data_IF_548085588645
#
_entry.id   IF_548085588645
#
_cell.length_a   1.000
_cell.length_b   1.000
_cell.length_c   1.000
_cell.angle_alpha   90.00
_cell.angle_beta   90.00
_cell.angle_gamma   90.00
#
_symmetry.space_group_name_H-M   'P 1'
#
loop_
_entity.id
_entity.type
_entity.pdbx_description
1 polymer ?
#
# COMPACT_ATOMS: atom_id res chain seq x y z
N UNK A 1 -31.96 -6.85 -11.84
CA UNK A 1 -31.35 -5.79 -10.45
C UNK A 1 -29.69 -5.79 -10.51
N UNK A 2 -28.62 -7.19 -10.01
CA UNK A 2 -27.75 -7.22 -10.24
C UNK A 2 -26.95 -7.06 -11.13
N UNK A 3 -27.32 -7.97 -12.06
CA UNK A 3 -26.58 -7.98 -14.06
C UNK A 3 -27.69 -6.61 -14.15
N UNK A 4 -28.24 -5.85 -14.47
CA UNK A 4 -28.12 -4.48 -14.93
C UNK A 4 -27.85 -3.30 -14.02
N UNK A 5 -27.20 -3.99 -12.93
CA UNK A 5 -25.69 -2.96 -12.02
C UNK A 5 -24.46 -3.55 -12.74
N UNK A 6 -24.25 -4.32 -13.36
CA UNK A 6 -22.90 -4.74 -14.13
C UNK A 6 -22.55 -5.63 -13.03
N UNK A 7 -22.97 -6.58 -12.29
CA UNK A 7 -22.69 -7.75 -11.97
C UNK A 7 -22.47 -8.73 -12.46
N UNK A 8 -21.26 -8.92 -12.61
CA UNK A 8 -21.08 -10.47 -13.63
C UNK A 8 -21.62 -11.69 -13.31
N UNK A 9 -22.51 -12.66 -14.11
CA UNK A 9 -23.42 -13.75 -13.49
C UNK A 9 -22.20 -14.89 -13.32
N UNK A 10 -20.90 -15.10 -13.44
CA UNK A 10 -19.41 -15.45 -12.30
C UNK A 10 -19.30 -15.20 -11.34
N UNK A 11 -19.39 -13.58 -10.85
CA UNK A 11 -19.42 -13.20 -9.88
C UNK A 11 -20.23 -13.48 -8.69
N UNK A 12 -21.72 -13.32 -9.01
CA UNK A 12 -22.38 -13.83 -8.08
C UNK A 12 -22.82 -15.18 -7.88
N UNK A 13 -22.40 -15.87 -9.05
CA UNK A 13 -22.01 -17.24 -8.44
C UNK A 13 -21.39 -18.36 -7.67
N UNK A 14 -20.40 -17.10 -7.18
CA UNK A 14 -18.79 -17.03 -6.22
C UNK A 14 -19.61 -16.45 -4.82
N UNK A 15 -20.74 -15.82 -4.97
CA UNK A 15 -21.74 -15.36 -3.33
C UNK A 15 -22.48 -15.54 -3.39
N UNK A 16 -23.50 -16.39 -3.72
CA UNK A 16 -24.55 -17.40 -4.18
C UNK A 16 -25.20 -16.62 -2.48
N UNK A 17 -24.85 -15.80 -1.00
CA UNK A 17 -25.37 -15.54 0.11
C UNK A 17 -26.21 -13.79 -0.68
N UNK A 18 -26.04 -13.33 -1.14
CA UNK A 18 -26.73 -12.24 -2.03
C UNK A 18 -28.30 -12.25 -1.80
N UNK A 19 -28.18 -14.02 -2.66
CA UNK A 19 -29.91 -13.76 -2.73
C UNK A 19 -30.66 -13.92 -1.33
N UNK A 20 -29.91 -13.95 -0.01
CA UNK A 20 -30.38 -13.94 1.09
C UNK A 20 -30.87 -12.53 1.54
N UNK A 21 -30.35 -11.67 0.91
CA UNK A 21 -30.70 -10.05 1.51
C UNK A 21 -31.76 -9.61 0.81
N UNK A 22 -31.96 -8.63 1.25
CA UNK A 22 -33.26 -7.41 1.35
C UNK A 22 -33.51 -7.15 0.24
N UNK A 23 -34.00 -6.91 -1.11
CA UNK A 23 -34.01 -5.94 -1.98
C UNK A 23 -33.99 -4.78 -1.90
N UNK A 24 -34.89 -4.15 -1.03
CA UNK A 24 -34.79 -2.82 -0.83
C UNK A 24 -33.18 -2.24 -0.28
N UNK A 25 -32.43 -3.10 0.43
CA UNK A 25 -31.03 -2.53 0.96
C UNK A 25 -29.97 -3.04 -0.23
N UNK A 26 -30.53 -4.37 -1.24
CA UNK A 26 -29.57 -4.22 -2.01
C UNK A 26 -30.05 -2.85 -3.17
N UNK A 27 -30.81 -2.39 -3.40
CA UNK A 27 -31.01 -1.50 -4.16
C UNK A 27 -30.60 0.14 -3.49
N UNK A 28 -30.59 0.46 -1.89
CA UNK A 28 -30.02 1.67 -1.64
C UNK A 28 -28.77 1.65 -1.40
N UNK A 29 -28.02 0.12 -1.91
CA UNK A 29 -26.65 0.17 -1.59
C UNK A 29 -26.09 0.19 -3.68
N UNK A 30 -26.39 -0.05 -4.06
CA UNK A 30 -26.35 0.04 -5.41
C UNK A 30 -26.47 1.02 -5.94
N UNK A 31 -27.46 2.07 -5.53
CA UNK A 31 -27.35 3.71 -5.73
C UNK A 31 -26.59 4.29 -5.10
N UNK A 32 -26.01 3.95 -3.88
CA UNK A 32 -25.06 4.80 -3.26
C UNK A 32 -23.44 4.36 -4.35
N UNK A 33 -23.64 2.95 -4.83
CA UNK A 33 -22.51 2.29 -5.38
C UNK A 33 -22.30 3.32 -7.07
N UNK A 34 -23.61 3.88 -7.69
CA UNK A 34 -23.66 4.66 -8.41
C UNK A 34 -23.39 6.04 -8.20
N UNK A 35 -23.33 6.82 -7.33
CA UNK A 35 -23.10 8.02 -6.80
C UNK A 35 -22.22 8.16 -7.08
N UNK A 36 -21.00 7.48 -6.30
CA UNK A 36 -19.57 7.46 -6.71
C UNK A 36 -18.96 6.71 -7.82
N UNK A 37 -19.31 6.89 -8.94
CA UNK A 37 -19.02 6.58 -10.45
C UNK A 37 -18.00 5.45 -10.62
N UNK A 38 -18.24 4.32 -9.40
CA UNK A 38 -17.18 3.18 -9.83
C UNK A 38 -18.08 2.32 -10.49
N UNK A 39 -16.84 1.54 -11.51
CA UNK A 39 -17.07 0.53 -12.09
C UNK A 39 -16.84 -0.69 -11.67
N UNK A 40 -16.94 -1.69 -12.09
CA UNK A 40 -17.19 -3.00 -11.57
C UNK A 40 -17.55 -3.49 -9.93
N UNK A 41 -19.14 -4.11 -9.76
CA UNK A 41 -19.52 -3.63 -8.70
C UNK A 41 -19.28 -5.51 -8.25
N UNK A 42 -19.02 -5.95 -6.86
CA UNK A 42 -18.82 -6.92 -6.46
C UNK A 42 -19.75 -7.54 -6.16
N UNK A 43 -20.26 -8.77 -5.91
CA UNK A 43 -21.12 -8.99 -5.15
C UNK A 43 -21.31 -8.73 -3.25
N UNK A 44 -19.99 -9.14 -2.78
CA UNK A 44 -20.06 -8.57 -1.29
C UNK A 44 -20.21 -7.23 -1.32
N UNK A 45 -20.17 -6.11 -2.14
CA UNK A 45 -20.55 -4.76 -1.94
C UNK A 45 -21.66 -4.56 -1.25
N UNK A 46 -22.63 -5.88 -1.81
CA UNK A 46 -24.42 -5.24 -1.51
C UNK A 46 -25.18 -6.09 -0.34
N UNK A 47 -24.32 -6.63 0.04
CA UNK A 47 -24.34 -7.34 1.14
C UNK A 47 -23.62 -7.12 2.60
N UNK A 48 -22.38 -6.32 2.54
CA UNK A 48 -21.15 -6.20 3.81
C UNK A 48 -22.03 -5.50 4.37
N UNK A 49 -21.39 -4.85 5.79
CA UNK A 49 -21.61 -3.75 6.20
C UNK A 49 -21.14 -2.78 5.99
N UNK A 50 -22.05 -1.32 5.82
CA UNK A 50 -21.85 -0.32 5.12
C UNK A 50 -21.32 0.55 5.32
N UNK A 51 -20.56 0.52 6.80
CA UNK A 51 -19.06 0.88 7.11
C UNK A 51 -17.97 0.09 6.05
N UNK A 52 -18.01 -1.08 5.88
CA UNK A 52 -17.15 -1.82 5.04
C UNK A 52 -17.01 -0.95 3.51
N UNK A 53 -18.35 -1.15 2.77
CA UNK A 53 -18.73 -0.42 1.66
C UNK A 53 -18.28 0.78 1.39
N UNK A 54 -18.52 1.73 2.38
CA UNK A 54 -17.67 3.19 2.54
C UNK A 54 -15.97 3.06 2.55
N UNK A 55 -15.96 2.59 3.24
CA UNK A 55 -14.14 2.58 3.36
C UNK A 55 -14.06 1.70 2.22
N UNK A 56 -14.61 0.66 1.08
CA UNK A 56 -13.87 0.00 -0.08
C UNK A 56 -13.93 1.77 -1.07
N UNK A 57 -15.13 2.37 -1.19
CA UNK A 57 -15.23 3.54 -1.88
C UNK A 57 -14.73 4.16 -1.98
N UNK A 58 -14.26 4.31 -0.75
CA UNK A 58 -13.39 5.85 -0.17
C UNK A 58 -11.99 5.37 -1.16
N UNK A 59 -11.22 4.24 -0.90
CA UNK A 59 -9.80 3.64 -0.61
C UNK A 59 -10.10 3.87 -2.43
N UNK A 60 -10.82 3.45 -3.32
CA UNK A 60 -11.14 3.51 -4.65
C UNK A 60 -11.00 5.04 -5.43
N UNK A 61 -11.49 5.92 -4.31
CA UNK A 61 -11.50 7.53 -4.85
C UNK A 61 -9.96 8.02 -4.66
N UNK A 62 -9.46 7.33 -3.12
CA UNK A 62 -8.22 7.88 -3.16
C UNK A 62 -7.00 7.41 -4.26
N UNK A 63 -7.38 6.25 -4.51
CA UNK A 63 -6.40 5.58 -5.67
C UNK A 63 -6.51 5.97 -6.92
N UNK A 64 -7.76 6.63 -7.21
CA UNK A 64 -8.47 7.82 -8.29
C UNK A 64 -7.26 8.84 -8.75
N UNK A 65 -7.72 9.33 -6.88
CA UNK A 65 -7.13 10.75 -6.79
C UNK A 65 -5.13 10.75 -6.86
N UNK A 66 -4.14 9.55 -6.92
CA UNK A 66 -3.30 9.32 -6.75
C UNK A 66 -2.69 8.97 -8.08
N UNK A 67 -3.44 8.18 -8.82
CA UNK A 67 -3.06 7.47 -10.18
C UNK A 67 -3.55 8.59 -10.94
N UNK A 68 -4.75 9.19 -10.97
CA UNK A 68 -5.63 9.70 -12.57
C UNK A 68 -5.97 8.32 -13.16
N UNK A 69 -5.55 8.99 -14.39
CA UNK A 69 -5.76 8.05 -15.38
C UNK A 69 -4.36 6.65 -15.45
N UNK A 70 -3.38 6.96 -14.90
CA UNK A 70 -1.83 5.98 -14.93
C UNK A 70 -2.41 4.83 -14.40
N UNK A 71 -1.82 4.02 -15.06
CA UNK A 71 -1.13 2.79 -14.51
C UNK A 71 -0.48 2.17 -13.06
N UNK A 72 -0.45 1.96 -12.13
CA UNK A 72 0.54 1.81 -11.44
C UNK A 72 1.91 1.50 -11.44
N UNK A 73 2.26 1.04 -12.64
CA UNK A 73 3.22 1.10 -13.33
C UNK A 73 4.13 2.04 -13.62
N UNK A 74 3.22 3.47 -14.69
CA UNK A 74 3.58 4.02 -14.78
C UNK A 74 3.59 5.18 -13.73
N UNK A 75 2.73 5.35 -12.93
CA UNK A 75 2.91 6.27 -11.54
C UNK A 75 4.62 5.83 -10.72
N UNK A 76 4.86 4.53 -10.80
CA UNK A 76 5.67 4.46 -10.28
C UNK A 76 7.19 4.62 -11.06
N UNK A 77 7.35 4.46 -11.95
CA UNK A 77 8.09 4.36 -12.93
C UNK A 77 8.72 6.15 -13.07
N UNK A 78 7.31 6.83 -12.87
CA UNK A 78 7.67 8.21 -13.04
C UNK A 78 8.30 8.72 -11.79
N UNK A 79 7.50 8.31 -10.23
CA UNK A 79 7.70 8.85 -9.24
C UNK A 79 9.39 7.99 -9.02
N UNK A 80 10.23 6.99 -9.25
CA UNK A 80 11.35 6.26 -9.03
C UNK A 80 11.92 6.97 -9.95
N UNK A 81 11.69 7.62 -10.97
CA UNK A 81 12.55 7.95 -12.48
C UNK A 81 13.42 6.74 -12.93
N UNK A 82 12.72 5.88 -13.34
CA UNK A 82 13.22 4.50 -13.84
C UNK A 82 12.44 4.00 -14.95
N UNK A 83 12.93 3.18 -15.71
CA UNK A 83 12.25 2.90 -17.05
C UNK A 83 11.50 1.75 -16.64
N UNK A 84 10.62 1.47 -17.74
CA UNK A 84 9.89 0.06 -17.39
C UNK A 84 10.63 -1.05 -16.90
N UNK A 85 11.95 -1.62 -17.92
CA UNK A 85 12.81 -2.69 -17.87
C UNK A 85 12.97 -2.70 -16.74
N UNK A 86 13.62 -1.48 -15.86
CA UNK A 86 14.26 -1.36 -14.25
C UNK A 86 12.75 -1.60 -13.57
N UNK A 87 12.11 -1.48 -13.72
CA UNK A 87 10.74 -1.73 -12.61
C UNK A 87 10.20 -3.31 -12.75
N UNK A 88 10.10 -3.62 -14.04
CA UNK A 88 9.92 -5.11 -14.62
C UNK A 88 10.82 -5.84 -13.75
N UNK A 89 12.07 -5.49 -13.67
CA UNK A 89 13.27 -6.35 -12.67
C UNK A 89 12.79 -5.91 -11.36
N UNK A 90 12.52 -4.86 -11.19
CA UNK A 90 12.37 -4.76 -9.53
C UNK A 90 11.01 -5.27 -9.24
N UNK A 91 10.06 -5.73 -9.82
CA UNK A 91 9.22 -6.32 -9.20
C UNK A 91 9.24 -8.10 -9.48
N UNK A 92 9.89 -8.24 -10.74
CA UNK A 92 10.02 -9.11 -10.59
C UNK A 92 10.91 -10.00 -9.27
N UNK A 93 11.81 -9.13 -9.24
CA UNK A 93 12.26 -9.35 -7.50
C UNK A 93 11.80 -9.50 -6.03
N UNK A 94 10.84 -7.92 -6.35
CA UNK A 94 9.62 -8.08 -4.91
C UNK A 94 8.25 -7.45 -5.79
N UNK A 95 7.99 -9.36 -5.79
CA UNK A 95 5.87 -8.99 -6.47
C UNK A 95 5.01 -8.43 -6.11
N UNK A 96 5.48 -8.36 -4.03
CA UNK A 96 4.58 -7.97 -3.29
C UNK A 96 4.08 -6.69 -3.16
N UNK A 97 5.33 -5.52 -4.06
CA UNK A 97 4.78 -4.20 -4.57
C UNK A 97 3.73 -4.05 -4.91
N UNK A 98 3.19 -4.73 -6.09
CA UNK A 98 1.78 -5.06 -7.04
C UNK A 98 0.50 -4.75 -6.07
N UNK A 99 0.96 -5.26 -4.91
CA UNK A 99 -0.23 -6.10 -4.12
C UNK A 99 -0.57 -4.63 -3.02
N UNK A 100 0.56 -3.73 -3.50
CA UNK A 100 0.67 -2.43 -1.84
C UNK A 100 -0.82 -1.64 -2.98
N UNK A 101 -1.62 -0.69 -1.61
CA UNK A 101 -2.14 0.20 -2.47
C UNK A 101 -1.56 1.31 -2.66
N UNK A 102 -1.65 1.86 -3.85
CA UNK A 102 -1.26 2.91 -4.05
C UNK A 102 -0.88 4.01 -2.94
N UNK A 103 -2.06 3.97 -2.46
CA UNK A 103 -1.99 5.74 -1.39
C UNK A 103 -0.86 5.21 -0.65
N UNK A 104 -0.54 4.07 -0.24
CA UNK A 104 0.44 3.58 0.79
C UNK A 104 1.65 3.72 0.09
N UNK A 105 1.82 3.70 -0.83
CA UNK A 105 2.89 3.87 -2.00
C UNK A 105 3.26 4.99 -1.82
N UNK A 106 2.63 5.95 -2.23
CA UNK A 106 2.78 7.16 -2.38
C UNK A 106 2.98 8.08 -1.16
N UNK A 107 2.22 7.45 0.33
CA UNK A 107 2.81 7.88 1.44
C UNK A 107 4.23 7.83 1.65
N UNK A 108 5.04 6.73 1.49
CA UNK A 108 5.49 6.09 1.80
C UNK A 108 7.14 6.60 0.70
N UNK A 109 6.31 6.62 -0.61
CA UNK A 109 7.75 7.16 -1.18
C UNK A 109 7.97 8.74 -0.88
N UNK A 110 6.70 9.77 -0.71
CA UNK A 110 6.96 10.85 -0.05
C UNK A 110 7.80 11.21 0.85
N UNK A 111 7.45 10.47 2.29
CA UNK A 111 8.00 10.60 3.09
C UNK A 111 9.51 10.11 2.94
N UNK A 112 10.23 8.92 2.38
CA UNK A 112 11.51 8.56 1.87
C UNK A 112 11.82 9.34 1.13
N UNK A 113 11.72 10.41 0.24
CA UNK A 113 12.35 11.96 -0.01
C UNK A 113 12.25 13.10 0.72
N UNK A 114 11.64 13.14 1.53
CA UNK A 114 11.09 14.01 2.76
C UNK A 114 12.92 13.58 3.45
N UNK A 115 12.41 12.45 3.75
CA UNK A 115 13.61 12.10 4.76
C UNK A 115 15.42 11.66 4.27
N UNK A 116 15.86 12.45 2.13
CA UNK A 116 16.51 12.29 1.93
C UNK A 116 16.72 11.44 1.11
N UNK A 117 16.26 10.39 0.94
CA UNK A 117 16.43 8.93 0.01
C UNK A 117 16.19 9.58 -1.23
N UNK A 118 17.47 9.05 -2.07
CA UNK A 118 17.47 9.06 -3.29
C UNK A 118 16.32 7.97 -4.23
N UNK A 119 15.60 8.34 -4.82
CA UNK A 119 14.93 7.01 -6.36
C UNK A 119 15.62 6.08 -5.88
N UNK A 120 16.95 6.32 -6.55
CA UNK A 120 18.15 4.91 -7.00
C UNK A 120 18.27 4.27 -5.40
N UNK A 121 18.44 4.82 -4.33
CA UNK A 121 18.31 3.90 -3.22
C UNK A 121 16.93 2.89 -2.62
N UNK A 122 15.68 3.92 -3.19
CA UNK A 122 14.70 2.89 -3.13
C UNK A 122 14.45 1.56 -4.24
N UNK A 123 14.88 2.22 -5.29
CA UNK A 123 14.93 0.88 -6.82
C UNK A 123 16.14 0.10 -6.09
N UNK A 124 16.97 0.41 -5.73
CA UNK A 124 17.54 -0.42 -5.27
C UNK A 124 17.40 -1.78 -3.86
N UNK A 125 16.74 -1.08 -2.90
CA UNK A 125 16.10 -1.88 -2.10
C UNK A 125 14.31 -1.74 -2.12
N UNK A 126 13.69 -2.11 -2.84
CA UNK A 126 12.35 -1.90 -3.17
C UNK A 126 11.24 -2.73 -2.14
N UNK A 127 12.12 -3.47 -1.55
CA UNK A 127 10.97 -4.30 -0.36
C UNK A 127 10.61 -3.33 0.60
N UNK A 128 11.51 -1.99 0.69
CA UNK A 128 11.04 -0.99 2.09
C UNK A 128 9.56 -0.54 1.33
N UNK A 129 9.16 -0.84 -0.19
CA UNK A 129 7.20 0.19 -0.32
C UNK A 129 6.99 -1.37 0.36
N UNK A 130 7.04 -2.43 0.94
CA UNK A 130 6.39 -2.94 1.43
C UNK A 130 6.28 -3.05 3.10
N UNK A 131 7.27 -2.76 3.63
CA UNK A 131 6.71 -2.44 5.17
C UNK A 131 5.40 -1.42 5.65
N UNK A 132 5.24 -1.02 6.74
CA UNK A 132 4.20 -0.05 7.14
C UNK A 132 4.98 1.38 6.99
N UNK A 133 4.27 2.52 6.85
CA UNK A 133 4.61 3.79 7.12
C UNK A 133 5.23 3.99 8.50
N UNK A 134 5.02 3.19 9.90
CA UNK A 134 4.65 3.77 10.67
C UNK A 134 6.10 2.66 11.24
N UNK A 135 6.12 1.51 10.93
CA UNK A 135 7.72 0.65 10.70
C UNK A 135 8.66 1.83 10.51
N UNK A 136 8.54 2.19 9.00
CA UNK A 136 9.87 2.88 8.59
C UNK A 136 10.09 3.89 9.79
N UNK A 137 8.90 4.77 10.08
CA UNK A 137 9.17 5.54 10.64
C UNK A 137 9.64 5.90 12.12
N UNK A 138 9.20 4.24 13.27
CA UNK A 138 9.66 3.93 14.13
C UNK A 138 11.12 3.68 13.98
N UNK A 139 11.66 2.90 12.95
CA UNK A 139 13.10 2.48 12.73
C UNK A 139 14.05 3.90 12.57
N UNK A 140 13.49 4.95 11.67
CA UNK A 140 14.12 5.97 11.40
C UNK A 140 14.68 7.14 13.12
N UNK A 141 13.41 6.84 13.42
CA UNK A 141 13.24 8.01 14.72
C UNK A 141 14.64 7.08 15.69
N UNK A 142 14.39 6.05 16.06
CA UNK A 142 14.89 5.30 16.54
C UNK A 142 16.44 5.42 16.63
N UNK A 143 16.83 5.54 14.97
CA UNK A 143 18.04 5.34 14.83
C UNK A 143 18.97 6.48 15.15
N UNK A 144 18.18 7.28 14.79
CA UNK A 144 18.63 8.97 15.10
C UNK A 144 18.90 9.06 16.82
N UNK A 145 18.01 8.74 17.00
CA UNK A 145 18.44 8.67 18.93
C UNK A 145 19.54 8.37 18.97
N UNK A 146 19.88 7.18 18.70
CA UNK A 146 20.85 6.48 18.40
C UNK A 146 22.67 7.35 18.24
N UNK A 147 22.23 8.23 17.40
CA UNK A 147 23.28 9.21 16.59
C UNK A 147 23.30 8.58 15.36
N UNK A 148 22.89 7.61 14.43
CA UNK A 148 22.91 6.66 13.47
C UNK A 148 21.90 7.26 11.99
N UNK A 149 22.69 7.78 11.20
CA UNK A 149 21.71 7.83 10.09
C UNK A 149 21.79 7.50 8.89
N UNK A 150 21.14 6.58 8.74
CA UNK A 150 21.39 4.91 7.59
C UNK A 150 21.29 5.66 6.18
N UNK A 151 22.26 5.49 5.70
CA UNK A 151 22.73 6.17 4.25
C UNK A 151 22.13 4.82 3.35
N UNK A 152 21.58 3.57 3.89
CA UNK A 152 21.18 2.69 3.02
C UNK A 152 19.74 1.86 3.83
N UNK A 153 18.79 1.79 2.91
CA UNK A 153 17.33 1.62 3.23
C UNK A 153 17.43 -0.44 3.60
N UNK A 154 18.51 -0.76 3.74
CA UNK A 154 18.68 -2.43 4.24
C UNK A 154 18.52 -2.33 5.69
N UNK A 155 18.93 -1.18 6.34
CA UNK A 155 18.33 -1.69 7.86
C UNK A 155 16.97 -1.55 8.19
N UNK A 156 16.22 -0.42 7.54
CA UNK A 156 14.74 -0.62 7.30
C UNK A 156 14.07 -1.93 7.32
N UNK A 157 15.05 -2.84 6.02
CA UNK A 157 13.95 -3.63 5.48
C UNK A 157 14.42 -5.26 6.48
N UNK A 158 14.91 -4.61 7.46
CA UNK A 158 15.69 -5.99 8.33
C UNK A 158 14.48 -6.20 9.21
N UNK A 159 14.63 -7.89 9.27
CA UNK A 159 13.88 -8.72 10.24
C UNK A 159 13.44 -8.14 11.43
N UNK A 160 12.36 -8.32 12.48
CA UNK A 160 12.27 -7.58 13.54
C UNK A 160 13.54 -8.06 14.33
N UNK A 161 13.79 -9.24 14.29
CA UNK A 161 14.97 -9.71 15.01
C UNK A 161 16.61 -9.40 15.06
N UNK A 162 16.63 -9.22 13.74
CA UNK A 162 17.73 -8.79 13.41
C UNK A 162 17.75 -7.46 13.52
N UNK A 163 16.87 -6.11 13.70
CA UNK A 163 16.71 -4.66 13.65
C UNK A 163 17.32 -4.88 14.82
N UNK A 164 16.54 -5.44 16.08
CA UNK A 164 16.41 -5.53 17.33
C UNK A 164 17.92 -5.84 17.88
N UNK A 165 19.03 -6.73 17.35
CA UNK A 165 20.40 -7.24 17.36
C UNK A 165 21.21 -5.98 17.02
N UNK A 166 20.73 -5.38 15.93
CA UNK A 166 21.70 -3.87 15.29
C UNK A 166 21.68 -2.83 16.54
N UNK A 167 20.22 -2.39 17.14
CA UNK A 167 20.10 -1.83 17.41
C UNK A 167 20.84 -1.72 19.34
N UNK A 168 20.55 -3.39 19.32
CA UNK A 168 21.77 -3.70 20.88
C UNK A 168 23.36 -3.66 20.76
N UNK A 169 23.47 -3.70 19.88
CA UNK A 169 24.52 -3.38 19.23
C UNK A 169 25.29 -2.31 19.02
N UNK A 170 24.80 -1.49 18.93
CA UNK A 170 24.71 0.49 18.47
C UNK A 170 24.40 0.91 19.86
N UNK A 171 23.61 0.78 20.93
CA UNK A 171 23.76 0.73 21.62
C UNK A 171 24.90 0.63 22.95
N UNK A 172 24.99 -0.89 23.17
CA UNK A 172 26.37 -1.48 23.39
C UNK A 172 27.74 -0.85 22.77
N UNK A 173 27.85 -0.42 21.70
CA UNK A 173 29.26 0.40 21.04
C UNK A 173 29.12 1.51 21.69
N UNK A 174 28.10 2.64 22.18
CA UNK A 174 27.95 3.93 22.68
C UNK A 174 28.61 3.91 24.42
N UNK A 175 28.14 2.64 25.10
CA UNK A 175 28.91 2.77 26.77
C UNK A 175 30.60 2.72 26.58
N UNK A 176 31.17 2.20 25.33
CA UNK A 176 32.82 1.81 25.52
C UNK A 176 33.78 3.16 25.35
N UNK A 177 33.12 4.28 24.93
CA UNK A 177 33.30 5.50 24.42
C UNK A 177 33.37 6.49 25.49
N UNK A 178 32.28 6.55 26.29
CA UNK A 178 32.32 7.24 27.73
C UNK A 178 33.03 6.86 28.91
N UNK A 179 33.96 5.66 28.59
CA UNK A 179 34.75 5.56 29.80
C UNK A 179 36.66 6.16 29.62
#
# INVERSE_FOLDING_TARGET
>A
MLLDAGVTPEDILKDVWVFRYNLQSIQSRLDRIKESGIIGIKPWMVHCDMKILEIALQRRSDSKAVLGDQSIQEYLCKRLNCSEAAFRYMTKKQPAILKVHVTKLQETLDFLFEEGFSSNQVQQMPRVLCHSLATIQMRLTELRDLGYNPISLSILCKSLHEYSEFKHKMSGSRKQIAL
#
